data_IF_806589858228
#
_entry.id   IF_806589858228
#
_cell.length_a   1.000
_cell.length_b   1.000
_cell.length_c   1.000
_cell.angle_alpha   90.00
_cell.angle_beta   90.00
_cell.angle_gamma   90.00
#
_symmetry.space_group_name_H-M   'P 1'
#
loop_
_entity.id
_entity.type
_entity.pdbx_description
1 polymer ?
#
# COMPACT_ATOMS: atom_id res chain seq x y z
N UNK A 1 33.19 -2.34 -30.13
CA UNK A 1 32.63 -3.03 -28.63
C UNK A 1 32.91 -1.98 -27.62
N UNK A 2 34.51 -1.75 -27.25
CA UNK A 2 34.48 -1.16 -26.14
C UNK A 2 34.41 0.65 -25.72
N UNK A 3 34.00 0.98 -26.87
CA UNK A 3 33.81 2.81 -27.02
C UNK A 3 32.02 2.64 -26.74
N UNK A 4 31.10 1.86 -26.63
CA UNK A 4 29.72 1.81 -26.56
C UNK A 4 29.48 1.78 -25.68
N UNK A 5 30.19 0.50 -25.29
CA UNK A 5 29.84 -0.08 -23.77
C UNK A 5 30.01 0.99 -22.89
N UNK A 6 31.08 1.84 -22.84
CA UNK A 6 31.79 2.67 -21.59
C UNK A 6 30.85 3.95 -22.02
N UNK A 7 30.24 4.29 -22.61
CA UNK A 7 29.09 5.48 -22.84
C UNK A 7 27.99 4.49 -22.75
N UNK A 8 27.46 3.25 -22.36
CA UNK A 8 25.76 3.61 -21.75
C UNK A 8 25.47 3.56 -20.45
N UNK A 9 24.60 4.33 -20.47
CA UNK A 9 23.67 4.62 -18.91
C UNK A 9 22.27 3.89 -18.83
N UNK A 10 22.10 2.93 -19.59
CA UNK A 10 20.82 2.11 -19.54
C UNK A 10 21.39 0.66 -18.43
N UNK A 11 20.92 0.88 -17.36
CA UNK A 11 21.45 -0.30 -17.15
C UNK A 11 20.48 -2.07 -17.09
N UNK A 12 19.36 -1.61 -17.57
CA UNK A 12 18.21 -2.41 -17.89
C UNK A 12 18.92 -3.16 -19.02
N UNK A 13 19.19 -2.07 -20.25
CA UNK A 13 19.91 -2.41 -21.34
C UNK A 13 21.22 -3.16 -21.22
N UNK A 14 22.03 -3.00 -19.81
CA UNK A 14 22.81 -4.02 -19.58
C UNK A 14 22.83 -5.07 -18.69
N UNK A 15 21.86 -4.62 -18.06
CA UNK A 15 21.42 -6.18 -17.55
C UNK A 15 20.75 -7.12 -18.46
N UNK A 16 19.69 -6.77 -19.85
CA UNK A 16 19.30 -7.33 -20.50
C UNK A 16 20.57 -7.83 -21.32
N UNK A 17 22.00 -7.58 -21.77
CA UNK A 17 22.71 -8.52 -22.79
C UNK A 17 23.27 -9.34 -21.52
N UNK A 18 23.66 -9.06 -20.41
CA UNK A 18 23.91 -9.85 -19.37
C UNK A 18 22.84 -11.29 -19.88
N UNK A 19 22.28 -11.09 -19.86
CA UNK A 19 20.54 -12.29 -19.46
C UNK A 19 20.67 -13.23 -20.77
N UNK A 20 20.84 -12.29 -21.77
CA UNK A 20 21.06 -12.67 -23.36
C UNK A 20 22.40 -13.44 -23.58
N UNK A 21 24.03 -13.06 -23.41
CA UNK A 21 24.75 -14.05 -23.06
C UNK A 21 24.77 -15.16 -22.46
N UNK A 22 24.33 -15.15 -20.99
CA UNK A 22 24.23 -16.29 -20.74
C UNK A 22 22.86 -16.97 -20.74
N UNK A 23 22.27 -16.74 -21.47
CA UNK A 23 21.32 -17.94 -22.37
C UNK A 23 21.85 -18.66 -22.98
N UNK A 24 22.57 -17.69 -23.83
CA UNK A 24 23.77 -18.27 -24.95
C UNK A 24 24.83 -19.02 -24.28
N UNK A 25 25.31 -19.09 -23.37
CA UNK A 25 25.75 -19.89 -22.86
C UNK A 25 25.07 -21.61 -22.64
N UNK A 26 24.33 -20.88 -21.37
CA UNK A 26 23.02 -22.16 -21.62
C UNK A 26 23.10 -23.31 -23.18
N UNK A 27 22.44 -22.42 -24.02
CA UNK A 27 22.16 -23.03 -25.37
C UNK A 27 23.84 -23.49 -25.79
N UNK A 28 24.68 -23.08 -26.05
CA UNK A 28 25.87 -23.57 -26.28
C UNK A 28 26.29 -25.05 -26.15
N UNK A 29 26.60 -24.62 -24.06
CA UNK A 29 26.57 -26.35 -23.74
C UNK A 29 25.99 -27.17 -23.91
N UNK A 30 24.50 -26.61 -23.83
CA UNK A 30 23.71 -28.28 -24.16
C UNK A 30 23.76 -29.05 -25.78
N UNK A 31 24.11 -27.86 -26.48
CA UNK A 31 24.50 -28.28 -28.16
C UNK A 31 25.98 -28.87 -28.24
N UNK A 32 26.95 -28.82 -26.67
CA UNK A 32 28.42 -28.89 -26.83
C UNK A 32 29.18 -28.20 -27.50
N UNK A 33 28.76 -27.26 -27.76
CA UNK A 33 30.09 -26.09 -28.27
C UNK A 33 30.70 -25.37 -27.73
N UNK A 34 31.90 -25.87 -27.22
CA UNK A 34 32.33 -25.02 -26.27
C UNK A 34 33.41 -23.96 -26.84
N UNK A 35 33.50 -23.58 -27.89
CA UNK A 35 34.34 -22.68 -28.92
C UNK A 35 33.68 -21.57 -28.63
N UNK A 36 32.91 -21.16 -27.98
CA UNK A 36 32.16 -19.46 -27.94
C UNK A 36 32.22 -19.47 -26.29
N UNK A 37 32.47 -20.22 -25.55
CA UNK A 37 32.18 -19.93 -23.93
C UNK A 37 33.60 -18.94 -23.46
N UNK A 38 34.90 -18.60 -23.75
CA UNK A 38 36.24 -18.15 -23.75
C UNK A 38 35.36 -16.39 -24.36
N UNK A 39 34.25 -16.74 -25.27
CA UNK A 39 33.49 -15.29 -25.94
C UNK A 39 32.60 -14.84 -24.83
N UNK A 40 32.04 -15.46 -24.59
CA UNK A 40 30.88 -15.60 -23.62
C UNK A 40 31.24 -15.33 -22.42
N UNK A 41 32.28 -15.91 -21.62
CA UNK A 41 32.68 -15.25 -20.56
C UNK A 41 33.82 -13.78 -20.65
N UNK A 42 34.57 -13.55 -21.27
CA UNK A 42 34.70 -12.16 -21.26
C UNK A 42 33.71 -11.24 -22.10
N UNK A 43 32.68 -11.71 -22.23
CA UNK A 43 31.44 -10.40 -22.65
C UNK A 43 30.67 -10.35 -20.96
N UNK A 44 30.86 -11.25 -20.52
CA UNK A 44 30.28 -10.81 -19.26
C UNK A 44 31.23 -10.38 -18.39
N UNK A 45 32.56 -10.30 -18.49
CA UNK A 45 33.69 -9.86 -17.48
C UNK A 45 33.62 -8.51 -17.94
N UNK A 46 32.98 -7.79 -18.78
CA UNK A 46 33.33 -6.59 -19.60
C UNK A 46 31.65 -6.05 -18.87
N UNK A 47 30.40 -6.70 -19.48
CA UNK A 47 29.45 -6.13 -18.80
C UNK A 47 29.28 -5.84 -17.49
N UNK A 48 29.25 -7.02 -16.66
CA UNK A 48 29.13 -6.60 -15.01
C UNK A 48 29.90 -5.91 -14.25
N UNK A 49 31.65 -5.36 -14.73
CA UNK A 49 31.23 -3.97 -13.81
C UNK A 49 30.83 -2.94 -14.51
N UNK A 50 30.78 -2.64 -15.81
CA UNK A 50 30.08 -1.23 -16.46
C UNK A 50 28.18 -1.35 -15.95
N UNK A 51 27.95 -2.47 -15.65
CA UNK A 51 26.49 -2.56 -15.50
C UNK A 51 26.20 -2.10 -13.34
N UNK A 52 27.10 -2.49 -12.83
CA UNK A 52 27.54 -2.46 -11.35
C UNK A 52 27.83 -0.44 -11.60
N UNK A 53 28.93 -0.07 -12.64
CA UNK A 53 28.96 1.25 -12.50
C UNK A 53 27.70 1.90 -12.56
N UNK A 54 27.16 1.78 -13.43
CA UNK A 54 25.63 2.57 -13.79
C UNK A 54 24.93 2.49 -13.08
N UNK A 55 24.35 1.06 -12.18
CA UNK A 55 23.65 0.81 -11.29
C UNK A 55 23.96 1.69 -9.60
N UNK A 56 25.67 2.21 -9.56
CA UNK A 56 25.81 2.68 -8.88
C UNK A 56 25.69 3.89 -8.53
N UNK A 57 25.23 4.62 -9.61
CA UNK A 57 25.74 6.40 -10.26
C UNK A 57 24.12 6.69 -10.03
N UNK A 58 23.01 5.76 -9.98
CA UNK A 58 22.10 5.77 -10.06
C UNK A 58 21.38 5.99 -8.50
N UNK A 59 22.23 4.93 -7.84
CA UNK A 59 21.91 4.83 -6.10
C UNK A 59 22.04 6.16 -5.54
N UNK A 60 23.52 6.55 -6.26
CA UNK A 60 24.28 7.67 -5.50
C UNK A 60 22.71 8.83 -6.17
N UNK A 61 22.49 9.02 -6.85
CA UNK A 61 21.33 10.18 -7.17
C UNK A 61 19.78 10.34 -6.45
N UNK A 62 20.03 9.14 -6.39
CA UNK A 62 18.64 8.69 -5.22
C UNK A 62 19.08 9.04 -3.84
N UNK A 63 19.97 9.01 -3.32
CA UNK A 63 20.88 9.48 -1.89
C UNK A 63 20.76 11.09 -1.98
N UNK A 64 21.58 11.69 -3.27
CA UNK A 64 21.43 13.22 -3.27
C UNK A 64 20.18 13.60 -3.44
N UNK A 65 19.26 13.06 -3.47
CA UNK A 65 17.36 13.68 -3.65
C UNK A 65 17.16 14.02 -2.57
N UNK A 66 16.51 15.60 -2.82
CA UNK A 66 16.05 15.90 -1.31
C UNK A 66 14.68 15.66 -1.75
N UNK A 67 14.12 14.76 -0.80
CA UNK A 67 12.48 14.09 -0.61
C UNK A 67 11.47 15.37 -0.44
N UNK A 68 12.09 16.40 0.04
CA UNK A 68 11.13 17.48 1.23
C UNK A 68 10.83 18.50 -0.75
N UNK A 69 12.06 18.50 -1.96
CA UNK A 69 11.50 19.44 -2.72
C UNK A 69 10.59 18.61 -3.90
N UNK A 70 10.50 17.56 -3.92
CA UNK A 70 9.61 16.85 -4.41
C UNK A 70 8.10 16.36 -4.44
N UNK A 71 7.43 16.85 -3.36
CA UNK A 71 6.31 16.72 -2.83
C UNK A 71 5.93 17.79 -2.76
N UNK A 72 5.49 18.80 -3.93
CA UNK A 72 4.62 19.94 -3.95
C UNK A 72 3.59 20.54 -4.57
N UNK A 73 2.76 19.09 -4.81
CA UNK A 73 1.65 19.47 -5.71
C UNK A 73 0.45 17.51 -4.85
N UNK A 74 1.12 17.14 -3.51
CA UNK A 74 0.45 15.81 -2.86
C UNK A 74 -0.71 15.03 -2.99
N UNK A 75 -0.75 14.91 -4.15
CA UNK A 75 -1.79 13.21 -4.15
C UNK A 75 -1.44 12.27 -5.40
N UNK A 76 -0.36 12.17 -5.35
CA UNK A 76 0.20 11.43 -6.73
C UNK A 76 1.73 10.74 -5.93
N UNK A 77 1.89 9.86 -6.73
CA UNK A 77 3.74 8.93 -6.39
C UNK A 77 4.18 9.74 -7.35
N UNK A 78 5.56 10.51 -7.15
CA UNK A 78 6.25 11.03 -7.23
C UNK A 78 6.87 10.09 -8.65
N UNK A 79 7.03 11.02 -9.90
CA UNK A 79 7.80 10.53 -10.97
C UNK A 79 8.86 9.70 -10.84
N UNK A 80 9.73 10.31 -9.63
CA UNK A 80 10.89 9.08 -9.68
C UNK A 80 10.81 7.47 -9.03
N UNK A 81 9.92 7.63 -8.07
CA UNK A 81 8.96 6.81 -7.23
C UNK A 81 8.60 5.77 -8.36
N UNK A 82 7.80 6.17 -8.96
CA UNK A 82 7.51 5.36 -10.41
C UNK A 82 8.44 4.97 -11.10
N UNK A 83 9.87 5.43 -11.55
CA UNK A 83 10.78 5.24 -12.32
C UNK A 83 11.47 4.20 -12.13
N UNK A 84 11.66 4.04 -10.47
CA UNK A 84 12.49 2.95 -9.48
C UNK A 84 11.64 2.00 -9.62
N UNK A 85 10.58 2.03 -9.58
CA UNK A 85 9.36 0.77 -9.35
C UNK A 85 9.62 0.26 -11.04
N UNK A 86 9.51 1.02 -11.88
CA UNK A 86 9.31 0.12 -13.05
C UNK A 86 10.94 -0.21 -13.02
N UNK A 87 11.80 0.57 -12.95
CA UNK A 87 12.94 -0.23 -12.80
C UNK A 87 12.96 -1.33 -12.20
N UNK A 88 13.04 -1.22 -10.67
CA UNK A 88 13.08 -2.66 -9.85
C UNK A 88 12.12 -3.99 -10.72
N UNK A 89 11.19 -3.74 -10.85
CA UNK A 89 10.43 -4.18 -11.54
C UNK A 89 11.06 -5.58 -12.77
N UNK A 90 11.65 -4.55 -13.77
CA UNK A 90 12.23 -5.41 -15.02
C UNK A 90 13.66 -5.60 -14.60
N UNK A 91 14.11 -5.23 -13.41
CA UNK A 91 15.22 -6.27 -12.77
C UNK A 91 15.09 -7.17 -12.28
N UNK A 92 13.91 -7.65 -11.49
CA UNK A 92 13.69 -8.89 -11.02
C UNK A 92 12.88 -9.83 -11.79
N UNK A 93 12.28 -9.26 -12.74
CA UNK A 93 11.85 -10.28 -14.03
C UNK A 93 12.77 -10.56 -14.74
N UNK A 94 13.90 -9.80 -15.34
CA UNK A 94 15.27 -10.48 -15.85
C UNK A 94 16.13 -10.99 -15.22
N UNK A 95 16.00 -11.07 -13.55
CA UNK A 95 16.80 -11.93 -12.89
C UNK A 95 16.29 -13.22 -13.17
N UNK A 96 14.91 -13.49 -12.97
CA UNK A 96 14.20 -14.36 -12.98
C UNK A 96 14.10 -14.99 -14.23
N UNK A 97 14.73 -14.51 -14.75
CA UNK A 97 14.70 -15.27 -16.35
C UNK A 97 16.08 -15.74 -16.78
N UNK A 98 17.20 -15.28 -15.67
CA UNK A 98 18.61 -15.38 -16.57
C UNK A 98 19.35 -16.17 -15.66
N UNK A 99 18.70 -16.62 -13.79
CA UNK A 99 19.29 -17.51 -12.96
C UNK A 99 18.99 -19.13 -12.69
N UNK A 100 19.93 -20.28 -12.92
CA UNK A 100 19.85 -21.15 -12.03
C UNK A 100 20.18 -19.94 -10.61
N UNK A 101 19.71 -20.79 -9.38
CA UNK A 101 20.22 -19.19 -8.03
C UNK A 101 19.03 -19.20 -7.19
N UNK A 102 18.67 -20.04 -6.29
CA UNK A 102 17.99 -20.33 -5.28
C UNK A 102 18.13 -19.03 -4.30
N UNK A 103 19.27 -18.32 -3.84
CA UNK A 103 19.27 -17.57 -3.23
C UNK A 103 19.07 -15.92 -3.47
N UNK A 104 19.42 -15.50 -4.61
CA UNK A 104 19.43 -14.36 -5.13
C UNK A 104 17.64 -13.68 -4.89
N UNK A 105 16.89 -15.33 -5.25
CA UNK A 105 15.62 -15.15 -5.49
C UNK A 105 15.11 -15.45 -3.58
N UNK A 106 15.56 -15.84 -2.76
CA UNK A 106 15.13 -15.29 -1.20
C UNK A 106 15.04 -13.69 -0.72
N UNK A 107 16.15 -13.47 -1.34
CA UNK A 107 16.47 -11.92 -0.54
C UNK A 107 15.49 -10.86 -1.79
N UNK A 108 15.11 -10.93 -2.57
CA UNK A 108 14.10 -10.23 -3.09
C UNK A 108 12.81 -10.83 -2.79
N UNK A 109 12.52 -12.04 -2.42
CA UNK A 109 11.13 -12.68 -1.85
C UNK A 109 11.19 -11.96 -0.55
N UNK A 110 12.11 -11.99 0.01
CA UNK A 110 12.31 -11.42 2.16
C UNK A 110 11.82 -9.64 1.58
N UNK A 111 12.89 -9.31 0.71
CA UNK A 111 12.27 -7.55 0.20
C UNK A 111 10.77 -7.49 -0.17
N UNK A 112 10.14 -8.12 -0.72
CA UNK A 112 8.68 -8.26 -1.29
C UNK A 112 7.83 -8.46 0.01
N UNK A 113 8.22 -9.39 0.92
CA UNK A 113 7.67 -9.40 1.54
C UNK A 113 7.58 -8.07 3.05
N UNK A 114 8.50 -7.24 2.98
CA UNK A 114 9.20 -6.48 3.72
C UNK A 114 8.15 -5.63 3.39
N UNK A 115 8.32 -4.87 2.27
CA UNK A 115 7.40 -3.66 1.58
C UNK A 115 5.75 -4.42 1.74
N UNK A 116 5.16 -5.14 1.56
CA UNK A 116 3.81 -5.81 1.22
C UNK A 116 3.43 -5.71 3.06
N UNK A 117 4.22 -5.96 4.15
CA UNK A 117 3.96 -5.40 5.04
C UNK A 117 3.75 -4.27 6.10
N UNK A 118 4.89 -3.71 5.31
CA UNK A 118 5.09 -1.98 4.98
C UNK A 118 3.61 -1.39 4.93
N UNK A 119 3.47 -1.86 3.66
CA UNK A 119 1.75 -1.09 2.64
C UNK A 119 0.83 -1.31 3.65
N UNK A 120 0.72 -3.22 4.45
CA UNK A 120 -0.46 -3.23 4.84
C UNK A 120 -0.69 -2.27 6.29
N UNK A 121 0.51 -2.40 6.76
CA UNK A 121 0.56 -1.30 8.28
C UNK A 121 0.18 -0.12 7.60
N UNK A 122 0.76 0.80 6.48
CA UNK A 122 0.21 2.09 6.58
C UNK A 122 -1.15 2.66 5.71
N UNK A 123 -1.54 1.16 5.45
CA UNK A 123 -2.86 1.10 5.07
C UNK A 123 -4.17 1.46 6.02
N UNK A 124 -3.64 0.25 7.24
CA UNK A 124 -4.55 0.12 8.51
C UNK A 124 -4.21 1.95 9.35
N UNK A 125 -3.14 2.22 9.16
CA UNK A 125 -2.95 3.69 9.75
C UNK A 125 -3.49 4.97 9.08
N UNK A 126 -3.86 4.53 8.08
CA UNK A 126 -4.57 5.83 6.94
C UNK A 126 -5.83 5.83 7.30
N UNK A 127 -6.61 4.24 7.32
CA UNK A 127 -7.64 3.86 7.41
C UNK A 127 -8.52 4.95 9.31
N UNK A 128 -7.35 4.18 9.89
CA UNK A 128 -7.87 4.85 11.15
C UNK A 128 -7.58 6.63 11.35
N UNK A 129 -6.47 7.04 10.78
CA UNK A 129 -6.99 8.53 10.28
C UNK A 129 -7.70 9.22 9.66
N UNK A 130 -8.24 8.37 8.64
CA UNK A 130 -9.65 8.68 8.06
C UNK A 130 -11.07 8.87 8.63
N UNK A 131 -10.67 8.11 9.28
CA UNK A 131 -11.87 7.67 10.49
C UNK A 131 -12.25 8.38 11.43
N UNK A 132 -10.78 8.58 12.25
CA UNK A 132 -10.62 10.09 13.21
C UNK A 132 -11.14 11.56 13.13
N UNK A 133 -10.82 11.40 11.70
CA UNK A 133 -11.22 12.76 10.83
C UNK A 133 -12.20 13.04 10.47
N UNK A 134 -13.27 11.90 10.15
CA UNK A 134 -14.96 12.29 9.85
C UNK A 134 -15.53 11.70 11.23
N UNK A 135 -14.98 10.54 11.34
CA UNK A 135 -15.86 9.57 12.69
C UNK A 135 -15.68 9.77 14.27
N UNK A 136 -14.13 10.83 14.46
CA UNK A 136 -13.27 10.93 15.69
C UNK A 136 -14.46 10.47 17.12
N UNK A 137 -15.55 11.30 17.33
CA UNK A 137 -16.28 11.33 18.20
C UNK A 137 -17.01 9.89 18.32
N UNK A 138 -17.14 9.01 18.02
CA UNK A 138 -17.85 8.08 17.57
C UNK A 138 -16.42 6.54 18.12
N UNK A 139 -15.26 7.23 17.43
CA UNK A 139 -13.90 6.46 17.07
C UNK A 139 -13.56 6.53 18.74
N UNK A 140 -13.30 7.57 19.02
CA UNK A 140 -13.07 7.41 20.64
C UNK A 140 -13.95 7.32 21.56
N UNK A 141 -15.22 7.02 21.07
CA UNK A 141 -15.91 6.78 22.31
C UNK A 141 -15.71 4.76 22.53
N UNK A 142 -15.58 4.38 21.32
CA UNK A 142 -15.47 3.09 21.51
C UNK A 142 -14.82 2.68 21.90
N UNK A 143 -13.17 3.79 21.38
CA UNK A 143 -11.96 2.72 22.12
C UNK A 143 -11.92 2.97 23.62
N UNK A 144 -12.37 4.42 24.54
CA UNK A 144 -12.37 4.35 25.85
C UNK A 144 -13.33 2.92 26.46
N UNK A 145 -14.62 2.76 26.03
CA UNK A 145 -15.38 2.09 26.86
C UNK A 145 -15.77 0.96 26.29
N UNK A 146 -15.35 0.70 25.55
CA UNK A 146 -15.53 -0.69 24.55
C UNK A 146 -13.96 -1.67 24.38
N UNK A 147 -13.84 -2.44 24.82
CA UNK A 147 -12.59 -3.36 24.89
C UNK A 147 -12.64 -4.20 23.53
N UNK A 148 -11.64 -4.38 22.67
CA UNK A 148 -11.06 -4.97 22.03
C UNK A 148 -11.84 -6.79 21.35
N UNK A 149 -12.24 -7.34 22.78
CA UNK A 149 -12.54 -8.28 23.54
C UNK A 149 -14.09 -8.43 23.67
N UNK A 150 -14.97 -8.58 22.68
CA UNK A 150 -16.60 -8.78 22.60
C UNK A 150 -16.70 -9.19 24.12
N UNK A 151 -17.71 -8.75 24.51
CA UNK A 151 -18.47 -9.21 25.93
C UNK A 151 -18.30 -8.25 27.37
N UNK A 152 -16.82 -7.50 27.26
CA UNK A 152 -16.27 -6.95 28.62
C UNK A 152 -16.59 -5.28 28.23
N UNK A 153 -17.56 -4.95 28.94
CA UNK A 153 -17.47 -3.40 28.69
C UNK A 153 -17.00 -2.86 30.42
N UNK A 154 -15.91 -2.22 30.23
CA UNK A 154 -14.89 -1.80 30.97
C UNK A 154 -15.72 -1.34 32.75
N UNK A 155 -16.43 -0.19 31.87
CA UNK A 155 -17.59 0.29 32.69
C UNK A 155 -18.79 0.34 32.28
N UNK A 156 -19.94 1.06 31.58
CA UNK A 156 -21.32 0.79 31.09
C UNK A 156 -21.20 3.02 31.24
N UNK A 157 -20.87 3.39 30.21
CA UNK A 157 -20.97 5.11 30.13
C UNK A 157 -22.04 5.44 30.17
N UNK A 158 -21.95 6.88 31.13
CA UNK A 158 -23.19 7.54 31.49
C UNK A 158 -23.97 7.59 30.46
N UNK A 159 -25.30 8.03 30.61
CA UNK A 159 -26.05 8.52 29.27
C UNK A 159 -25.42 9.75 28.68
N UNK A 160 -24.77 10.73 29.84
CA UNK A 160 -24.04 12.31 29.68
C UNK A 160 -23.39 11.79 28.31
N UNK A 161 -22.21 10.90 28.10
CA UNK A 161 -21.30 11.03 27.69
C UNK A 161 -21.78 10.18 26.14
N UNK A 162 -22.49 9.57 25.58
CA UNK A 162 -23.29 8.78 24.90
C UNK A 162 -24.14 9.66 24.06
N UNK A 163 -25.27 10.08 24.66
CA UNK A 163 -26.09 10.96 24.31
C UNK A 163 -25.35 12.04 23.27
N UNK A 164 -24.56 13.11 23.26
CA UNK A 164 -23.71 13.74 22.64
C UNK A 164 -23.44 12.93 20.66
N UNK A 165 -22.80 11.63 21.28
CA UNK A 165 -21.95 10.94 20.03
C UNK A 165 -23.43 10.36 19.14
N UNK A 166 -24.28 10.13 20.16
CA UNK A 166 -25.43 9.66 19.12
C UNK A 166 -26.21 11.19 18.38
N UNK A 167 -26.36 11.67 18.99
CA UNK A 167 -26.74 12.87 18.27
C UNK A 167 -25.56 13.74 17.19
N UNK A 168 -24.84 13.66 17.10
CA UNK A 168 -23.72 14.29 16.51
C UNK A 168 -24.28 13.37 15.04
N UNK A 169 -23.52 12.06 15.26
CA UNK A 169 -23.49 11.17 14.61
C UNK A 169 -25.02 11.11 13.78
N UNK A 170 -26.06 11.20 14.36
CA UNK A 170 -27.58 11.45 13.49
C UNK A 170 -27.45 12.33 12.73
N UNK A 171 -26.84 13.26 12.78
CA UNK A 171 -26.91 14.27 11.98
C UNK A 171 -25.78 14.70 10.69
N UNK A 172 -24.61 13.99 11.08
CA UNK A 172 -23.55 14.73 10.25
C UNK A 172 -22.89 13.02 9.49
N UNK A 173 -23.52 12.02 10.01
CA UNK A 173 -22.63 10.63 9.12
C UNK A 173 -23.12 10.68 8.02
N UNK A 174 -23.93 11.35 7.20
CA UNK A 174 -23.68 10.88 5.36
C UNK A 174 -23.02 12.35 5.03
N UNK A 175 -22.53 13.60 5.35
CA UNK A 175 -22.44 14.54 4.76
C UNK A 175 -20.91 13.78 5.20
N UNK A 176 -20.41 13.23 6.27
CA UNK A 176 -19.07 12.81 6.58
C UNK A 176 -18.88 11.70 5.69
N UNK A 177 -19.45 10.88 5.19
CA UNK A 177 -19.90 9.40 4.76
C UNK A 177 -18.85 10.21 3.20
N UNK A 178 -19.87 11.16 2.67
CA UNK A 178 -19.70 11.19 1.01
C UNK A 178 -17.98 12.49 1.25
N UNK A 179 -17.58 12.88 2.23
CA UNK A 179 -16.55 13.51 2.11
C UNK A 179 -15.46 12.52 2.86
N UNK A 180 -15.41 11.54 3.28
CA UNK A 180 -14.74 10.38 3.44
C UNK A 180 -14.03 9.68 2.30
N UNK A 181 -15.52 9.33 1.11
CA UNK A 181 -15.51 8.67 0.13
C UNK A 181 -14.51 9.96 -0.91
N UNK A 182 -14.73 11.12 -1.39
CA UNK A 182 -14.55 12.20 -1.62
C UNK A 182 -12.75 12.28 -1.56
N UNK A 183 -12.16 12.42 -0.11
CA UNK A 183 -10.86 12.45 -0.41
C UNK A 183 -10.39 11.23 -0.86
N UNK A 184 -10.78 10.08 -0.59
CA UNK A 184 -9.96 8.59 -0.98
C UNK A 184 -9.77 8.56 -2.24
N UNK A 185 -10.97 8.96 -3.10
CA UNK A 185 -11.35 9.31 -4.87
C UNK A 185 -9.89 10.61 -4.52
N UNK A 186 -9.60 11.73 -4.63
CA UNK A 186 -8.84 12.48 -4.59
C UNK A 186 -7.40 12.05 -4.37
N UNK A 187 -7.11 11.09 -3.15
CA UNK A 187 -5.65 10.60 -2.56
C UNK A 187 -5.09 9.16 -3.20
N UNK A 188 -5.99 8.67 -3.62
CA UNK A 188 -6.04 7.41 -4.23
C UNK A 188 -5.86 7.54 -6.10
N UNK A 189 -4.32 7.40 -6.79
CA UNK A 189 -4.21 7.59 -8.32
C UNK A 189 -4.76 5.99 -8.58
N UNK A 190 -4.74 4.79 -7.74
CA UNK A 190 -5.45 3.71 -8.31
C UNK A 190 -6.46 3.17 -7.42
N UNK A 191 -7.90 3.52 -8.78
CA UNK A 191 -9.20 2.86 -8.25
C UNK A 191 -9.44 1.37 -7.27
N UNK A 192 -8.56 0.84 -7.71
CA UNK A 192 -8.11 -0.37 -6.44
C UNK A 192 -7.99 -0.22 -4.87
N UNK A 193 -7.02 0.21 -4.68
CA UNK A 193 -6.64 0.74 -3.74
C UNK A 193 -7.12 1.44 -2.88
N UNK A 194 -8.00 2.39 -3.63
CA UNK A 194 -9.09 2.92 -2.56
C UNK A 194 -9.67 2.37 -2.66
N UNK A 195 -10.79 1.84 -3.44
CA UNK A 195 -11.71 1.39 -3.12
C UNK A 195 -11.39 0.37 -1.78
N UNK A 196 -9.99 -0.34 -1.94
CA UNK A 196 -9.69 -1.52 -0.44
C UNK A 196 -9.63 -0.57 0.44
N UNK A 197 -9.02 0.64 0.74
CA UNK A 197 -9.26 1.74 1.64
C UNK A 197 -10.51 1.79 2.48
N UNK A 198 -11.57 2.40 1.28
CA UNK A 198 -12.58 3.02 1.39
C UNK A 198 -13.98 1.88 2.30
N UNK A 199 -13.54 0.64 1.27
CA UNK A 199 -13.91 -0.77 2.32
C UNK A 199 -13.93 -0.77 3.58
N UNK A 200 -12.15 -1.37 3.91
CA UNK A 200 -11.98 -1.00 5.10
C UNK A 200 -12.41 -0.18 6.60
N UNK A 201 -12.14 1.18 6.08
CA UNK A 201 -13.06 2.26 6.68
C UNK A 201 -14.22 2.24 6.84
N UNK A 202 -15.41 1.71 5.54
CA UNK A 202 -16.58 1.48 6.01
C UNK A 202 -16.99 0.68 6.96
N UNK A 203 -16.31 -0.60 6.10
CA UNK A 203 -16.71 -1.95 7.64
C UNK A 203 -16.17 -1.51 8.73
N UNK A 204 -15.42 -1.19 9.67
CA UNK A 204 -15.03 -0.36 10.85
C UNK A 204 -15.69 0.46 11.40
N UNK A 205 -16.25 1.39 10.45
CA UNK A 205 -17.73 2.52 10.68
C UNK A 205 -18.37 1.96 11.27
N UNK A 206 -18.82 0.45 10.25
CA UNK A 206 -20.08 0.15 10.78
C UNK A 206 -20.02 -0.84 11.69
N UNK A 207 -19.05 -1.49 12.03
CA UNK A 207 -18.60 -1.94 13.16
C UNK A 207 -18.48 -1.64 15.02
N UNK A 208 -17.72 0.00 14.75
CA UNK A 208 -18.14 0.86 15.90
C UNK A 208 -19.18 1.33 15.98
N UNK A 209 -19.95 1.88 15.22
CA UNK A 209 -21.36 1.87 14.81
C UNK A 209 -22.25 1.40 15.72
N UNK A 210 -22.40 -0.37 15.19
CA UNK A 210 -23.44 -1.30 15.76
C UNK A 210 -22.83 -1.09 17.19
N UNK A 211 -21.52 -1.50 17.41
CA UNK A 211 -20.99 -1.27 19.03
C UNK A 211 -21.43 -0.43 19.90
N UNK A 212 -21.33 1.05 19.22
CA UNK A 212 -22.01 1.89 20.34
C UNK A 212 -23.76 1.71 20.25
N UNK A 213 -24.78 1.47 19.46
CA UNK A 213 -25.34 1.34 19.33
C UNK A 213 -26.17 -0.42 20.27
N UNK A 214 -25.47 -1.07 20.63
CA UNK A 214 -25.58 -2.09 21.61
C UNK A 214 -25.10 -1.25 23.22
N UNK A 215 -23.97 -1.05 22.85
CA UNK A 215 -23.71 0.14 24.66
C UNK A 215 -25.12 0.81 24.90
N UNK A 216 -25.92 1.73 24.26
CA UNK A 216 -27.17 2.25 23.85
C UNK A 216 -27.89 1.61 24.62
N UNK A 217 -28.30 0.36 24.54
CA UNK A 217 -29.24 -1.00 24.71
C UNK A 217 -28.89 -1.15 26.16
N UNK A 218 -27.72 -1.18 27.05
CA UNK A 218 -27.25 -1.60 27.87
C UNK A 218 -27.47 -0.54 29.31
N UNK A 219 -27.39 0.88 28.57
CA UNK A 219 -27.52 2.53 29.53
C UNK A 219 -28.78 1.91 30.14
N UNK A 220 -29.24 2.60 31.65
CA UNK A 220 -30.04 2.85 31.79
C UNK A 220 -30.75 4.25 31.67
N UNK A 221 -31.74 4.38 31.10
CA UNK A 221 -32.00 5.29 30.67
C UNK A 221 -31.89 5.49 28.95
N UNK A 222 -31.00 4.85 28.81
CA UNK A 222 -30.66 5.04 27.03
C UNK A 222 -31.47 5.00 25.64
N UNK A 223 -32.74 4.06 26.74
CA UNK A 223 -34.01 4.17 24.98
C UNK A 223 -34.57 4.95 24.48
N UNK A 224 -34.27 6.38 25.67
CA UNK A 224 -34.70 7.74 25.27
C UNK A 224 -33.93 8.22 23.67
N UNK A 225 -32.80 7.97 23.86
CA UNK A 225 -31.98 7.89 22.68
C UNK A 225 -32.67 7.30 21.63
N UNK A 226 -32.96 6.28 21.71
CA UNK A 226 -33.48 5.23 20.28
C UNK A 226 -34.17 5.98 19.16
N UNK A 227 -34.61 7.46 19.36
CA UNK A 227 -35.13 7.86 18.07
C UNK A 227 -34.11 8.68 17.14
N UNK A 228 -32.73 9.20 17.64
CA UNK A 228 -31.47 9.63 17.29
C UNK A 228 -30.90 8.53 16.49
N UNK A 229 -30.83 7.16 17.13
CA UNK A 229 -30.22 5.86 16.23
C UNK A 229 -31.19 5.75 15.27
N UNK A 230 -29.48 5.84 14.15
CA UNK A 230 -29.60 5.44 12.89
C UNK A 230 -29.44 4.02 12.78
N UNK A 231 -30.59 4.07 11.37
CA UNK A 231 -30.42 2.17 11.58
C UNK A 231 -29.27 1.55 11.11
N UNK A 232 -28.82 0.47 11.00
CA UNK A 232 -27.71 -0.27 10.29
C UNK A 232 -28.12 -0.38 9.33
N UNK A 233 -28.93 -0.80 8.69
CA UNK A 233 -29.84 -1.24 7.48
C UNK A 233 -29.24 0.46 6.59
N UNK A 234 -29.88 1.40 6.92
CA UNK A 234 -29.47 2.70 6.31
C UNK A 234 -28.14 3.42 5.91
N UNK A 235 -27.45 2.70 7.24
CA UNK A 235 -25.67 3.11 6.57
C UNK A 235 -25.04 2.26 5.78
N UNK A 236 -25.52 1.11 5.97
CA UNK A 236 -24.77 -0.15 5.16
C UNK A 236 -25.27 -0.13 3.62
N UNK A 237 -26.70 0.59 3.86
CA UNK A 237 -27.23 0.80 1.69
C UNK A 237 -26.25 2.37 1.53
N UNK A 238 -26.22 3.15 2.12
CA UNK A 238 -25.70 3.69 1.75
C UNK A 238 -23.88 3.77 1.65
N UNK A 239 -22.97 2.73 2.63
CA UNK A 239 -21.72 2.05 2.54
C UNK A 239 -21.84 1.71 0.75
N UNK A 240 -23.09 0.42 0.82
CA UNK A 240 -22.55 0.08 -0.61
C UNK A 240 -23.15 1.17 -1.74
N UNK A 241 -23.88 1.88 -1.82
CA UNK A 241 -23.84 2.62 -2.72
C UNK A 241 -22.38 3.20 -3.34
N UNK A 242 -21.46 3.86 -2.03
CA UNK A 242 -20.17 4.33 -2.44
C UNK A 242 -19.18 3.47 -2.79
N UNK A 243 -19.55 1.61 -2.19
CA UNK A 243 -18.76 0.40 -2.96
C UNK A 243 -18.93 0.23 -4.83
N UNK A 244 -19.84 1.01 -5.31
CA UNK A 244 -20.03 0.33 -6.29
C UNK A 244 -19.92 1.76 -7.46
N UNK A 245 -20.07 2.56 -6.93
CA UNK A 245 -19.74 4.22 -7.75
C UNK A 245 -18.33 4.12 -7.86
N UNK A 246 -17.36 4.32 -6.98
CA UNK A 246 -15.39 4.17 -7.51
C UNK A 246 -15.70 2.99 -8.44
#
# INVERSE_FOLDING_TARGET
>A
MKLTLANSHDAICLMLMICITKKHQLVMSNRRLPCLDTYLDKALIYLWPRFKTVFDMYIQSLYQCDAKMLWVDGTHPHHIVRCYMEFTASLVQLNAECGDGQEAGEEAKELRRYFEEKLESNLVSFVDELLMEYFGDLIKFVKNHISEDLISYTECPNIADVEPVVKNFAVKWRTNLELMHNEVVTCCSNFVSGMAILKAAMAQLLNDYNRLSECVKMIPGGSSLNRNLVSITSISYEIRKYSRTL
#
